data_IF_980334230947
#
_entry.id   IF_980334230947
#
_cell.length_a   1.000
_cell.length_b   1.000
_cell.length_c   1.000
_cell.angle_alpha   90.00
_cell.angle_beta   90.00
_cell.angle_gamma   90.00
#
_symmetry.space_group_name_H-M   'P 1'
#
loop_
_entity.id
_entity.type
_entity.pdbx_description
1 polymer ?
#
# COMPACT_ATOMS: atom_id res chain seq x y z
N UNK A 1 -41.36 -12.43 -44.52
CA UNK A 1 -39.97 -11.41 -44.06
C UNK A 1 -39.27 -11.97 -42.86
N UNK A 2 -38.17 -12.55 -43.56
CA UNK A 2 -37.29 -13.37 -42.48
C UNK A 2 -36.03 -12.56 -42.04
N UNK A 3 -36.09 -11.90 -40.41
CA UNK A 3 -35.33 -11.35 -40.06
C UNK A 3 -33.88 -12.11 -40.05
N UNK A 4 -32.41 -11.87 -41.01
CA UNK A 4 -31.37 -12.02 -40.96
C UNK A 4 -30.67 -11.77 -39.79
N UNK A 5 -30.22 -12.56 -38.72
CA UNK A 5 -29.84 -12.44 -37.17
C UNK A 5 -27.90 -11.57 -38.10
N UNK A 6 -27.19 -10.56 -37.52
CA UNK A 6 -26.18 -9.93 -37.36
C UNK A 6 -24.98 -11.53 -37.68
N UNK A 7 -24.15 -11.74 -38.76
CA UNK A 7 -23.02 -12.36 -37.39
C UNK A 7 -21.94 -11.57 -36.96
N UNK A 8 -21.39 -11.36 -35.81
CA UNK A 8 -20.29 -10.87 -35.38
C UNK A 8 -19.34 -11.08 -36.11
N UNK A 9 -18.46 -9.89 -36.62
CA UNK A 9 -17.15 -10.57 -37.46
C UNK A 9 -16.27 -10.99 -36.23
N UNK A 10 -15.52 -11.73 -37.19
CA UNK A 10 -14.20 -12.17 -36.17
C UNK A 10 -13.50 -11.38 -35.55
N UNK A 11 -12.69 -10.38 -36.28
CA UNK A 11 -12.12 -8.81 -35.63
C UNK A 11 -13.01 -8.31 -34.73
N UNK A 12 -14.32 -8.28 -34.58
CA UNK A 12 -15.09 -7.35 -33.68
C UNK A 12 -14.58 -8.15 -32.12
N UNK A 13 -14.52 -9.65 -32.23
CA UNK A 13 -14.35 -10.71 -31.37
C UNK A 13 -13.23 -10.01 -30.96
N UNK A 14 -12.17 -10.38 -31.89
CA UNK A 14 -10.92 -9.93 -31.63
C UNK A 14 -10.09 -8.46 -30.61
N UNK A 15 -10.74 -7.65 -31.24
CA UNK A 15 -10.60 -6.15 -30.61
C UNK A 15 -10.97 -6.24 -29.80
N UNK A 16 -12.59 -7.22 -29.30
CA UNK A 16 -13.16 -7.08 -28.19
C UNK A 16 -12.35 -7.66 -26.83
N UNK A 17 -11.57 -8.98 -27.41
CA UNK A 17 -10.34 -9.48 -26.11
C UNK A 17 -9.73 -8.95 -25.96
N UNK A 18 -8.72 -8.25 -26.85
CA UNK A 18 -7.73 -7.63 -26.79
C UNK A 18 -7.84 -5.89 -26.03
N UNK A 19 -9.18 -5.94 -26.40
CA UNK A 19 -9.70 -4.56 -25.56
C UNK A 19 -9.58 -5.30 -23.86
N UNK A 20 -10.57 -6.20 -24.01
CA UNK A 20 -10.56 -6.99 -21.92
C UNK A 20 -9.24 -7.34 -21.72
N UNK A 21 -8.11 -8.17 -22.79
CA UNK A 21 -6.79 -8.18 -22.18
C UNK A 21 -6.48 -6.90 -21.91
N UNK A 22 -6.18 -5.97 -22.21
CA UNK A 22 -5.50 -4.59 -21.95
C UNK A 22 -6.44 -3.87 -20.52
N UNK A 23 -7.72 -4.21 -20.35
CA UNK A 23 -8.46 -3.78 -19.49
C UNK A 23 -7.82 -4.60 -18.15
N UNK A 24 -7.62 -6.22 -18.21
CA UNK A 24 -6.94 -6.66 -17.33
C UNK A 24 -5.16 -6.67 -16.70
N UNK A 25 -5.18 -5.93 -18.01
CA UNK A 25 -3.61 -5.66 -17.63
C UNK A 25 -3.63 -4.01 -17.29
N UNK A 26 -4.42 -3.52 -16.85
CA UNK A 26 -4.43 -2.18 -16.09
C UNK A 26 -4.79 -2.50 -14.65
N UNK A 27 -3.93 -3.30 -13.95
CA UNK A 27 -3.77 -3.57 -12.85
C UNK A 27 -2.83 -2.53 -12.50
N UNK A 28 -2.78 -1.15 -12.22
CA UNK A 28 -2.10 -0.08 -11.56
C UNK A 28 -1.77 -0.66 -10.51
N UNK A 29 -0.16 -1.50 -10.74
CA UNK A 29 0.46 -1.28 -8.94
C UNK A 29 0.00 -0.89 -7.97
N UNK A 30 -0.61 -1.05 -7.09
CA UNK A 30 -0.56 -0.07 -6.24
C UNK A 30 0.47 0.53 -5.26
N UNK A 31 1.17 1.83 -6.01
CA UNK A 31 2.76 2.08 -5.76
C UNK A 31 3.14 2.42 -4.14
N UNK A 32 4.14 2.02 -3.81
CA UNK A 32 4.25 2.06 -1.87
C UNK A 32 5.06 3.59 -1.89
N UNK A 33 4.53 4.10 -1.10
CA UNK A 33 5.16 4.90 -0.70
C UNK A 33 6.53 4.75 0.49
N UNK A 34 7.20 5.72 0.65
CA UNK A 34 7.93 5.97 1.88
C UNK A 34 8.50 7.50 2.43
N UNK A 35 8.57 7.48 3.69
CA UNK A 35 9.10 8.46 4.57
C UNK A 35 10.05 8.94 4.36
N UNK A 36 10.70 10.13 3.88
CA UNK A 36 12.10 10.32 3.72
C UNK A 36 12.21 11.34 4.93
N UNK A 37 12.91 11.16 5.80
CA UNK A 37 12.78 11.81 7.12
C UNK A 37 14.21 11.99 6.60
N UNK A 38 14.71 13.73 7.27
CA UNK A 38 15.91 14.06 7.14
C UNK A 38 16.60 14.72 8.45
N UNK A 39 16.27 14.04 9.53
CA UNK A 39 16.58 14.32 10.92
C UNK A 39 18.43 13.46 10.88
N UNK A 40 19.23 13.86 10.26
CA UNK A 40 20.50 12.95 10.28
C UNK A 40 21.64 13.85 9.26
N UNK A 41 23.24 13.69 9.84
CA UNK A 41 23.73 14.42 9.44
C UNK A 41 24.63 13.67 8.33
N UNK A 42 24.25 12.59 7.54
CA UNK A 42 24.99 11.49 6.85
C UNK A 42 24.34 11.06 5.64
N UNK A 43 22.75 11.30 5.35
CA UNK A 43 22.29 11.46 4.25
C UNK A 43 23.20 11.40 2.84
N UNK A 44 22.79 10.71 1.45
CA UNK A 44 23.21 11.23 0.63
C UNK A 44 22.58 12.68 -0.44
N UNK A 45 22.74 13.50 -1.14
CA UNK A 45 22.37 14.62 -1.68
C UNK A 45 21.01 14.12 -2.10
N UNK A 46 19.98 15.03 -2.51
CA UNK A 46 18.61 14.76 -2.36
C UNK A 46 18.47 14.56 -4.06
N UNK A 47 19.30 14.82 -4.63
CA UNK A 47 18.89 14.38 -6.42
C UNK A 47 19.33 13.17 -6.31
N UNK A 48 20.12 12.55 -5.80
CA UNK A 48 20.62 11.06 -6.18
C UNK A 48 19.57 10.19 -5.41
N UNK A 49 19.21 10.74 -4.08
CA UNK A 49 17.88 10.08 -3.30
C UNK A 49 16.58 9.97 -4.79
N UNK A 50 16.14 10.93 -5.16
CA UNK A 50 14.86 10.90 -6.08
C UNK A 50 15.21 10.13 -7.49
N UNK A 51 16.86 10.59 -7.62
CA UNK A 51 17.26 9.08 -8.95
C UNK A 51 17.18 7.74 -8.33
N UNK A 52 17.79 7.27 -7.51
CA UNK A 52 18.01 6.40 -7.12
C UNK A 52 16.49 5.19 -6.99
N UNK A 53 15.29 6.48 -6.17
CA UNK A 53 13.82 5.69 -6.01
C UNK A 53 13.67 5.93 -7.35
N UNK A 54 13.46 6.55 -8.10
CA UNK A 54 12.38 6.43 -9.55
C UNK A 54 12.93 5.56 -10.77
N UNK A 55 14.40 5.32 -10.53
CA UNK A 55 15.18 4.04 -11.36
C UNK A 55 15.19 2.72 -10.73
N UNK A 56 15.08 2.83 -9.40
CA UNK A 56 16.32 1.48 -8.90
C UNK A 56 15.15 0.91 -7.84
N UNK A 57 14.02 1.58 -7.62
CA UNK A 57 12.78 0.82 -6.71
C UNK A 57 11.68 0.73 -6.92
N UNK A 58 10.47 0.12 -6.50
CA UNK A 58 9.15 0.02 -7.06
C UNK A 58 8.97 1.21 -6.13
N UNK A 59 9.12 2.13 -5.54
CA UNK A 59 8.45 3.16 -4.65
C UNK A 59 8.48 4.28 -5.32
N UNK A 60 6.96 4.83 -5.33
CA UNK A 60 6.86 5.44 -6.57
C UNK A 60 6.28 7.14 -5.50
N UNK A 61 5.91 6.93 -4.61
CA UNK A 61 5.64 8.17 -3.74
C UNK A 61 6.51 8.65 -2.41
N UNK A 62 6.71 9.53 -2.08
CA UNK A 62 7.94 10.26 -1.16
C UNK A 62 6.65 10.80 -0.04
N UNK A 63 7.21 10.76 1.37
CA UNK A 63 6.50 11.98 2.27
C UNK A 63 7.60 12.70 2.97
N UNK A 64 7.79 14.01 2.89
CA UNK A 64 8.53 14.95 3.17
C UNK A 64 8.13 15.74 4.16
N UNK A 65 8.43 15.67 5.10
CA UNK A 65 8.36 16.26 6.80
C UNK A 65 8.14 17.88 6.48
N UNK A 66 8.63 18.63 6.12
CA UNK A 66 8.77 19.68 5.37
C UNK A 66 8.24 20.41 4.28
N UNK A 67 8.41 21.19 3.43
CA UNK A 67 8.34 21.72 2.11
C UNK A 67 9.43 22.39 2.10
N UNK A 68 10.94 21.64 1.81
CA UNK A 68 12.59 21.98 1.66
C UNK A 68 12.51 22.34 0.51
N UNK A 69 12.90 23.42 -0.54
CA UNK A 69 13.10 23.52 -1.80
C UNK A 69 13.88 22.66 -2.71
N UNK A 70 14.90 22.08 -1.31
CA UNK A 70 16.33 21.48 -1.93
C UNK A 70 15.54 20.13 -2.72
N UNK A 71 14.71 19.95 -1.38
CA UNK A 71 13.91 18.34 -1.82
C UNK A 71 12.79 18.51 -2.89
N UNK A 72 12.37 19.83 -2.65
CA UNK A 72 11.05 19.28 -3.56
C UNK A 72 11.99 19.63 -5.47
N UNK A 73 12.81 19.95 -5.44
CA UNK A 73 13.62 20.61 -6.44
C UNK A 73 14.06 18.78 -6.67
N UNK A 74 14.67 18.19 -6.12
CA UNK A 74 15.34 16.75 -6.27
C UNK A 74 14.51 15.70 -6.98
N UNK A 75 13.39 15.98 -6.54
CA UNK A 75 11.99 15.02 -7.17
C UNK A 75 11.27 15.36 -8.79
N UNK A 76 11.87 16.96 -9.20
CA UNK A 76 11.60 17.24 -10.86
C UNK A 76 11.68 16.29 -11.39
N UNK A 77 10.36 16.31 -11.87
CA UNK A 77 10.22 15.62 -13.44
C UNK A 77 10.54 13.87 -12.98
N UNK A 78 10.53 13.21 -12.14
CA UNK A 78 10.91 12.04 -11.72
C UNK A 78 9.50 11.14 -11.79
N UNK A 79 8.19 12.22 -11.81
CA UNK A 79 7.18 11.01 -11.61
C UNK A 79 6.75 10.79 -10.34
N UNK A 80 7.25 10.88 -9.51
CA UNK A 80 7.29 10.14 -7.85
C UNK A 80 6.36 11.49 -7.28
N UNK A 81 5.17 10.95 -6.97
CA UNK A 81 4.33 11.47 -5.60
C UNK A 81 4.90 12.30 -4.68
N UNK A 82 4.43 13.47 -4.36
CA UNK A 82 5.62 14.14 -3.35
C UNK A 82 4.26 14.80 -2.66
N UNK A 83 4.09 14.00 -1.26
CA UNK A 83 3.59 14.65 -0.30
C UNK A 83 4.69 15.34 0.65
N UNK A 84 4.13 16.80 0.90
CA UNK A 84 4.78 18.05 1.80
C UNK A 84 3.87 18.22 3.54
N UNK A 85 4.78 18.29 3.94
CA UNK A 85 4.49 18.66 5.37
C UNK A 85 4.71 20.46 5.82
N UNK A 86 3.34 21.08 6.13
CA UNK A 86 3.26 22.37 7.05
C UNK A 86 3.68 22.00 8.38
N UNK A 87 5.05 22.12 8.92
CA UNK A 87 5.32 22.21 9.80
C UNK A 87 4.65 22.49 11.64
N UNK A 88 4.35 21.55 12.46
CA UNK A 88 3.74 21.58 13.38
C UNK A 88 3.54 23.44 14.11
N UNK A 89 4.83 24.05 14.12
CA UNK A 89 5.09 25.32 15.00
C UNK A 89 4.06 26.34 13.82
N UNK A 90 3.85 26.11 12.45
CA UNK A 90 3.32 27.00 11.82
C UNK A 90 1.82 27.22 11.70
N UNK A 91 0.97 25.89 12.64
CA UNK A 91 -0.37 26.02 12.22
C UNK A 91 -0.89 27.03 12.48
N UNK A 92 -0.56 27.57 13.66
CA UNK A 92 -1.55 28.62 14.27
C UNK A 92 -1.26 29.92 12.77
N UNK A 93 -0.56 29.99 12.49
CA UNK A 93 0.14 31.06 11.51
C UNK A 93 -1.14 31.19 10.22
N UNK A 94 -0.99 29.75 9.88
CA UNK A 94 -1.57 29.19 8.13
C UNK A 94 -3.44 28.90 8.12
N UNK A 95 -3.98 29.62 9.89
CA UNK A 95 -5.28 29.99 9.88
C UNK A 95 -5.45 30.99 9.16
N UNK A 96 -4.94 32.10 8.71
CA UNK A 96 -5.09 33.60 8.03
C UNK A 96 -4.70 33.21 6.68
N UNK A 97 -5.65 33.38 6.19
CA UNK A 97 -5.72 33.43 4.64
C UNK A 97 -4.27 33.77 3.73
N UNK A 98 -4.41 35.44 4.01
CA UNK A 98 -3.60 35.65 3.42
C UNK A 98 -1.59 35.16 3.61
N UNK A 99 -1.98 34.64 4.70
CA UNK A 99 -0.70 34.03 5.41
C UNK A 99 0.00 32.03 4.48
N UNK A 100 -1.70 32.12 4.20
CA UNK A 100 -1.37 30.01 3.72
C UNK A 100 -1.87 30.81 2.03
N UNK A 101 -2.01 31.55 1.53
CA UNK A 101 -2.10 32.51 0.19
C UNK A 101 -0.01 32.38 0.52
N UNK A 102 0.45 33.03 0.63
CA UNK A 102 1.82 33.20 0.71
C UNK A 102 2.89 31.77 1.06
N UNK A 103 1.88 31.26 1.86
CA UNK A 103 3.08 29.91 1.96
C UNK A 103 2.70 28.80 0.79
N UNK A 104 1.78 28.98 0.13
CA UNK A 104 1.04 28.09 -1.37
C UNK A 104 1.86 28.84 -2.06
N UNK A 105 2.11 29.98 -2.13
CA UNK A 105 2.53 30.65 -3.40
C UNK A 105 4.06 30.55 -3.10
N UNK A 106 4.59 30.17 -2.13
CA UNK A 106 6.22 30.03 -1.45
C UNK A 106 6.56 28.65 -2.18
N UNK A 107 5.89 27.47 -0.97
CA UNK A 107 6.26 26.38 -0.59
C UNK A 107 5.43 25.28 -2.05
N UNK A 108 4.58 26.11 -2.85
CA UNK A 108 4.17 24.58 -3.68
C UNK A 108 4.13 25.18 -5.06
N UNK A 109 3.27 26.32 -5.25
CA UNK A 109 3.52 27.01 -6.81
C UNK A 109 4.94 26.85 -7.59
N UNK A 110 6.21 27.10 -6.78
CA UNK A 110 7.32 26.74 -8.09
C UNK A 110 8.19 25.69 -8.03
N UNK A 111 7.31 24.75 -7.76
CA UNK A 111 7.67 23.11 -7.92
C UNK A 111 6.54 22.59 -8.97
N UNK A 112 5.40 23.45 -9.21
CA UNK A 112 4.13 22.24 -9.86
C UNK A 112 4.48 23.04 -11.45
N UNK A 113 3.97 22.20 -12.27
CA UNK A 113 3.60 20.77 -12.22
C UNK A 113 4.71 19.91 -12.43
N UNK A 114 6.20 20.62 -12.20
CA UNK A 114 7.70 19.41 -12.13
C UNK A 114 7.64 18.42 -11.50
N UNK A 115 7.16 19.04 -10.00
CA UNK A 115 7.15 17.78 -9.09
C UNK A 115 5.79 17.72 -8.93
N UNK A 116 5.48 16.43 -8.91
CA UNK A 116 4.26 15.84 -9.22
C UNK A 116 3.76 15.80 -7.35
N UNK A 117 3.08 16.55 -7.11
CA UNK A 117 2.92 17.41 -5.62
C UNK A 117 1.03 16.80 -5.63
N UNK A 118 0.92 15.89 -4.67
CA UNK A 118 -0.32 15.09 -4.55
C UNK A 118 -0.71 15.34 -3.30
N UNK A 119 -0.29 16.25 -2.54
CA UNK A 119 -0.77 16.06 -1.20
C UNK A 119 -0.28 17.06 0.21
N UNK A 120 -0.81 17.63 0.88
CA UNK A 120 -0.21 18.73 1.76
C UNK A 120 -0.67 18.33 3.02
N UNK A 121 0.49 18.16 4.27
CA UNK A 121 -0.38 17.77 5.52
C UNK A 121 0.00 18.90 6.26
N UNK A 122 -1.40 18.85 6.93
CA UNK A 122 -0.88 20.24 8.03
C UNK A 122 -0.35 19.90 9.54
N UNK A 123 0.41 19.85 10.02
CA UNK A 123 1.26 18.60 10.88
C UNK A 123 1.40 17.67 10.60
N UNK A 124 2.05 17.27 11.76
CA UNK A 124 2.07 15.64 12.12
C UNK A 124 1.59 15.01 13.79
N UNK A 125 0.88 14.46 13.70
CA UNK A 125 0.26 13.85 15.01
C UNK A 125 0.04 15.10 15.87
N UNK A 126 -0.68 16.19 15.65
CA UNK A 126 -0.85 17.22 16.26
C UNK A 126 -1.78 17.11 17.73
N UNK A 127 -2.51 15.90 17.42
CA UNK A 127 -3.24 15.55 18.74
C UNK A 127 -2.37 15.05 19.83
N UNK A 128 -1.51 14.04 19.43
CA UNK A 128 -0.76 13.69 20.26
C UNK A 128 0.30 14.95 21.28
N UNK A 129 0.58 15.92 20.61
CA UNK A 129 1.51 17.25 21.14
C UNK A 129 0.71 17.85 22.55
N UNK A 130 -0.43 17.89 22.96
CA UNK A 130 -1.66 17.84 23.56
C UNK A 130 -1.37 19.58 23.90
N UNK A 131 -1.11 20.02 22.81
CA UNK A 131 -0.73 21.70 22.72
C UNK A 131 -1.88 22.17 22.10
N UNK A 132 -3.45 23.10 23.22
CA UNK A 132 -4.34 23.21 23.08
C UNK A 132 -4.49 24.25 21.85
N UNK A 133 -3.34 25.10 21.86
CA UNK A 133 -3.18 26.38 20.13
C UNK A 133 -3.16 25.46 19.02
N UNK A 134 -2.34 24.66 18.67
CA UNK A 134 -2.07 23.83 17.54
C UNK A 134 -3.61 22.97 17.83
N UNK A 135 -3.72 22.21 18.79
CA UNK A 135 -5.49 21.23 18.46
C UNK A 135 -6.24 22.00 17.63
N UNK A 136 -6.58 23.55 18.17
CA UNK A 136 -7.77 24.17 18.07
C UNK A 136 -7.38 24.96 17.02
N UNK A 137 -6.05 24.89 16.45
CA UNK A 137 -6.09 25.90 14.89
C UNK A 137 -5.80 24.79 13.70
N UNK A 138 -5.67 23.33 14.29
CA UNK A 138 -5.56 22.51 12.85
C UNK A 138 -6.30 22.64 12.06
N UNK A 139 -7.86 22.32 12.62
CA UNK A 139 -8.96 22.45 11.34
C UNK A 139 -9.05 23.92 10.11
N UNK A 140 -8.88 24.60 11.17
CA UNK A 140 -8.80 25.90 10.52
C UNK A 140 -7.99 26.29 9.69
N UNK A 141 -6.51 25.59 9.74
CA UNK A 141 -5.43 25.85 9.00
C UNK A 141 -5.58 25.08 8.04
N UNK A 142 -6.07 23.64 7.94
CA UNK A 142 -6.31 22.49 6.90
C UNK A 142 -7.37 23.32 6.04
N UNK A 143 -9.02 23.76 6.17
CA UNK A 143 -9.48 24.70 5.67
C UNK A 143 -8.90 26.28 4.59
N UNK A 144 -7.83 26.99 5.50
CA UNK A 144 -7.66 28.28 4.98
C UNK A 144 -6.41 27.31 3.90
N UNK A 145 -5.91 26.32 4.19
CA UNK A 145 -5.21 26.31 2.97
C UNK A 145 -5.51 25.43 1.80
N UNK A 146 -6.62 24.67 1.76
CA UNK A 146 -7.60 24.32 0.60
C UNK A 146 -8.19 25.49 0.23
N UNK A 147 -8.69 26.59 0.72
CA UNK A 147 -8.99 27.55 0.22
C UNK A 147 -8.48 28.41 -0.73
N UNK A 148 -6.72 28.75 -0.15
CA UNK A 148 -5.57 28.92 -0.80
C UNK A 148 -5.45 27.79 -1.92
N UNK A 149 -5.52 26.60 -2.07
CA UNK A 149 -5.26 25.64 -3.43
C UNK A 149 -6.59 26.09 -4.21
N UNK A 150 -7.68 26.31 -4.13
CA UNK A 150 -8.52 26.36 -4.04
C UNK A 150 -9.13 27.34 -5.97
N UNK A 151 -8.59 28.80 -4.89
CA UNK A 151 -7.85 30.01 -5.49
C UNK A 151 -7.24 29.87 -7.01
N UNK A 152 -6.46 28.99 -6.82
CA UNK A 152 -5.07 28.67 -7.81
C UNK A 152 -5.84 27.36 -8.82
N UNK A 153 -7.18 26.66 -8.34
CA UNK A 153 -7.44 25.64 -8.93
C UNK A 153 -6.65 24.50 -9.25
N UNK A 154 -6.41 23.99 -8.50
CA UNK A 154 -4.93 23.21 -7.84
C UNK A 154 -5.79 22.05 -6.92
N UNK A 155 -6.65 22.32 -6.30
CA UNK A 155 -7.17 21.54 -4.96
C UNK A 155 -8.04 20.09 -5.40
N UNK A 156 -8.15 19.84 -6.84
CA UNK A 156 -8.44 18.72 -7.28
C UNK A 156 -7.01 17.52 -7.71
N UNK A 157 -6.00 18.38 -7.94
CA UNK A 157 -4.63 17.67 -7.58
C UNK A 157 -3.77 17.54 -6.34
N UNK A 158 -4.27 18.47 -5.38
CA UNK A 158 -3.47 18.15 -4.22
C UNK A 158 -4.06 18.56 -2.87
N UNK A 159 -4.11 17.23 -2.52
CA UNK A 159 -5.31 17.53 -1.42
C UNK A 159 -4.64 17.59 0.37
N UNK A 160 -5.21 18.27 1.27
CA UNK A 160 -5.47 18.69 2.28
C UNK A 160 -5.59 17.46 3.56
N UNK A 161 -4.81 17.05 4.30
CA UNK A 161 -4.94 15.79 5.35
C UNK A 161 -3.90 16.23 6.79
N UNK A 162 -3.88 15.45 7.26
CA UNK A 162 -3.35 15.64 8.80
C UNK A 162 -3.21 14.16 8.78
N UNK A 163 -2.08 13.59 9.15
CA UNK A 163 -1.45 12.15 9.73
C UNK A 163 -1.91 12.03 11.58
N UNK A 164 -2.44 11.05 11.70
CA UNK A 164 -2.65 11.37 13.00
C UNK A 164 -2.00 9.26 14.09
N UNK A 165 -1.48 10.24 15.20
CA UNK A 165 -1.49 8.76 15.88
C UNK A 165 -2.22 7.89 16.25
N UNK A 166 -2.63 6.47 16.45
CA UNK A 166 -3.68 5.67 16.96
C UNK A 166 -3.46 6.13 18.18
N UNK A 167 -2.90 7.09 18.94
CA UNK A 167 -3.07 7.60 19.99
C UNK A 167 -4.72 8.38 20.57
N UNK A 168 -5.30 8.90 19.25
CA UNK A 168 -6.52 9.37 19.43
C UNK A 168 -7.88 8.52 19.78
N UNK A 169 -7.41 7.20 19.80
CA UNK A 169 -8.29 6.20 19.81
C UNK A 169 -8.50 5.38 21.46
N UNK A 170 -9.66 4.99 21.56
CA UNK A 170 -10.01 4.49 22.95
C UNK A 170 -10.66 2.92 22.86
N UNK A 171 -10.49 2.42 23.62
CA UNK A 171 -11.13 0.43 23.68
C UNK A 171 -10.24 -0.28 22.03
N UNK A 172 -9.98 0.24 21.69
CA UNK A 172 -9.05 -0.28 20.47
C UNK A 172 -8.60 -1.73 20.39
N UNK A 173 -8.48 -2.94 21.37
CA UNK A 173 -8.60 -3.42 22.37
C UNK A 173 -9.32 -4.87 21.34
N UNK A 174 -10.31 -4.57 20.71
CA UNK A 174 -11.35 -4.98 19.80
C UNK A 174 -11.50 -3.72 18.38
N UNK A 175 -11.62 -3.89 17.32
CA UNK A 175 -11.54 -3.35 16.16
C UNK A 175 -12.93 -2.56 16.46
N UNK A 176 -13.99 -3.26 16.60
CA UNK A 176 -15.22 -3.13 16.35
C UNK A 176 -15.80 -2.18 17.97
N UNK A 177 -15.19 -2.37 19.24
CA UNK A 177 -15.38 -1.55 20.05
C UNK A 177 -14.36 0.36 19.81
N UNK A 178 -13.54 0.30 19.15
CA UNK A 178 -13.16 1.58 18.81
C UNK A 178 -13.59 3.06 18.97
N UNK A 179 -13.30 3.79 19.28
CA UNK A 179 -14.01 5.13 19.55
C UNK A 179 -12.81 6.00 18.93
N UNK A 180 -12.70 7.57 19.07
CA UNK A 180 -12.31 8.51 19.66
C UNK A 180 -11.82 9.12 20.49
N UNK A 181 -11.13 9.80 20.93
CA UNK A 181 -11.18 9.99 23.00
C UNK A 181 -12.67 11.29 22.60
N UNK A 182 -12.99 10.82 23.57
CA UNK A 182 -13.87 12.09 24.37
C UNK A 182 -13.34 13.78 23.99
N UNK A 183 -14.61 14.12 23.24
CA UNK A 183 -14.04 15.67 23.20
C UNK A 183 -13.26 15.87 22.22
N UNK A 184 -12.19 14.69 21.88
CA UNK A 184 -11.37 15.49 20.35
C UNK A 184 -12.62 14.43 19.53
N UNK A 185 -13.27 13.91 19.55
CA UNK A 185 -14.12 13.38 18.40
C UNK A 185 -15.11 14.31 18.11
N UNK A 186 -16.04 15.13 19.34
CA UNK A 186 -16.96 16.48 18.65
C UNK A 186 -16.67 17.58 18.30
N UNK A 187 -15.05 17.92 19.02
CA UNK A 187 -14.91 19.25 18.21
C UNK A 187 -13.39 19.48 17.84
N UNK A 188 -12.72 18.09 17.24
CA UNK A 188 -12.00 18.48 16.04
C UNK A 188 -12.27 17.48 15.38
N UNK A 189 -12.28 15.85 15.41
CA UNK A 189 -11.89 14.97 14.56
C UNK A 189 -13.20 15.40 13.80
N UNK A 190 -14.63 15.29 14.46
CA UNK A 190 -15.48 15.58 13.77
C UNK A 190 -15.70 16.68 12.48
N UNK A 191 -15.69 17.60 12.93
CA UNK A 191 -15.42 18.65 11.60
C UNK A 191 -14.33 18.66 11.05
N UNK A 192 -13.12 17.89 11.20
CA UNK A 192 -12.10 17.18 10.46
C UNK A 192 -12.79 16.35 9.26
N UNK A 193 -13.13 15.13 9.89
CA UNK A 193 -13.82 14.34 8.55
C UNK A 193 -14.65 14.89 8.28
N UNK A 194 -15.57 15.83 8.24
CA UNK A 194 -16.66 16.51 7.38
C UNK A 194 -15.74 17.26 6.54
N UNK A 195 -14.55 18.23 6.78
CA UNK A 195 -14.23 19.32 5.91
C UNK A 195 -13.54 17.91 4.66
N UNK A 196 -12.88 16.86 5.30
CA UNK A 196 -12.02 15.70 4.37
C UNK A 196 -13.24 15.18 3.46
N UNK A 197 -14.27 14.70 3.96
CA UNK A 197 -15.50 14.81 3.38
C UNK A 197 -15.35 15.62 1.88
N UNK A 198 -16.11 16.87 2.37
CA UNK A 198 -16.47 17.59 1.26
C UNK A 198 -15.41 18.50 0.47
N UNK A 199 -13.93 17.88 0.78
CA UNK A 199 -12.87 18.28 -0.22
C UNK A 199 -12.22 16.65 -0.62
N UNK A 200 -12.80 15.78 -0.32
CA UNK A 200 -12.83 14.35 -1.49
C UNK A 200 -11.13 14.32 -0.89
N UNK A 201 -11.09 14.50 0.32
CA UNK A 201 -9.64 14.10 0.80
C UNK A 201 -9.74 12.92 2.07
N UNK A 202 -8.60 12.25 2.18
CA UNK A 202 -8.30 10.87 3.09
C UNK A 202 -8.22 11.25 4.36
N UNK A 203 -8.48 10.37 5.48
CA UNK A 203 -8.26 10.40 6.78
C UNK A 203 -7.03 9.62 7.02
N UNK A 204 -5.75 10.67 7.46
CA UNK A 204 -4.44 10.16 7.23
C UNK A 204 -3.85 9.25 8.49
N UNK A 205 -3.63 8.01 8.75
CA UNK A 205 -2.83 7.61 10.22
C UNK A 205 -2.22 6.82 10.30
N UNK A 206 -1.18 6.99 11.43
CA UNK A 206 0.39 6.45 11.75
C UNK A 206 -0.11 5.37 12.40
N UNK A 207 -0.34 3.97 11.70
CA UNK A 207 -0.61 2.54 12.85
C UNK A 207 0.73 1.89 12.98
N UNK A 208 1.14 2.10 13.60
CA UNK A 208 2.35 1.19 14.15
C UNK A 208 2.22 0.04 15.20
N UNK A 209 2.00 -1.46 14.65
CA UNK A 209 1.97 -2.60 15.62
C UNK A 209 3.21 -2.82 15.90
N UNK A 210 4.75 -2.16 15.92
CA UNK A 210 5.50 -2.27 16.22
C UNK A 210 5.13 -1.34 18.01
N UNK A 211 4.82 -0.59 18.45
CA UNK A 211 4.19 0.36 19.59
C UNK A 211 3.26 -0.20 20.47
N UNK A 212 2.48 -1.45 19.58
CA UNK A 212 1.20 -1.74 20.55
C UNK A 212 1.46 -3.49 20.74
N UNK A 213 2.73 -4.12 20.57
CA UNK A 213 2.38 -5.87 20.70
C UNK A 213 2.82 -5.93 21.91
N UNK A 214 3.24 -7.21 22.48
CA UNK A 214 3.48 -7.98 23.49
C UNK A 214 3.83 -9.43 23.03
N UNK A 215 5.38 -10.19 24.45
CA UNK A 215 5.73 -10.65 23.82
C UNK A 215 4.93 -12.05 22.97
N UNK A 216 3.75 -12.32 23.36
CA UNK A 216 2.71 -13.49 23.04
C UNK A 216 2.20 -13.10 21.79
N UNK A 217 2.13 -11.39 21.47
CA UNK A 217 1.51 -11.21 20.10
C UNK A 217 2.70 -10.35 18.67
N UNK A 218 4.13 -10.55 19.19
CA UNK A 218 4.92 -10.52 18.18
C UNK A 218 5.02 -11.14 16.58
N UNK A 219 4.13 -12.39 16.83
CA UNK A 219 3.87 -13.35 15.64
C UNK A 219 2.46 -12.46 15.15
N UNK A 220 1.63 -11.96 15.00
CA UNK A 220 0.55 -10.95 14.69
C UNK A 220 0.96 -9.81 14.98
N UNK A 221 1.59 -9.11 15.19
CA UNK A 221 2.38 -8.03 14.61
C UNK A 221 3.45 -7.54 13.41
N UNK A 222 3.88 -9.25 13.08
CA UNK A 222 4.73 -9.20 12.06
C UNK A 222 3.89 -10.12 10.96
N UNK A 223 2.75 -10.51 10.91
CA UNK A 223 2.38 -10.82 9.97
C UNK A 223 2.74 -12.37 9.62
N UNK A 224 2.92 -12.72 10.92
CA UNK A 224 3.56 -14.52 11.07
C UNK A 224 2.27 -15.05 11.05
N UNK A 225 2.61 -16.43 10.97
CA UNK A 225 1.40 -17.69 11.69
C UNK A 225 0.93 -17.67 13.05
N UNK A 226 -0.02 -17.40 13.30
CA UNK A 226 -0.36 -16.94 14.57
C UNK A 226 -2.14 -17.35 14.61
N UNK A 227 -2.45 -17.55 15.78
CA UNK A 227 -4.32 -17.74 16.25
C UNK A 227 -4.96 -16.68 15.89
N UNK A 228 -4.77 -15.99 15.65
CA UNK A 228 -5.06 -14.72 15.28
C UNK A 228 -6.41 -13.84 16.59
N UNK A 229 -6.84 -13.02 16.39
CA UNK A 229 -7.75 -12.50 17.59
C UNK A 229 -8.87 -12.31 16.46
N UNK A 230 -10.01 -12.66 17.62
CA UNK A 230 -11.69 -13.00 16.92
C UNK A 230 -12.30 -11.78 17.67
N UNK A 231 -12.71 -10.33 17.07
CA UNK A 231 -13.76 -9.78 17.58
C UNK A 231 -15.08 -10.19 18.16
N UNK A 232 -15.17 -9.87 19.24
CA UNK A 232 -16.60 -10.17 20.25
C UNK A 232 -17.78 -9.67 19.61
N UNK A 233 -17.83 -8.89 18.87
CA UNK A 233 -18.97 -8.23 18.35
C UNK A 233 -19.37 -8.65 17.16
N UNK A 234 -18.37 -8.41 16.37
CA UNK A 234 -18.23 -9.01 14.97
C UNK A 234 -17.77 -10.27 14.19
N UNK A 235 -17.52 -11.20 15.15
CA UNK A 235 -16.99 -12.60 15.32
C UNK A 235 -15.67 -12.39 14.23
N UNK A 236 -15.42 -11.40 13.73
CA UNK A 236 -14.16 -11.19 12.53
C UNK A 236 -13.18 -11.86 12.94
N UNK A 237 -12.03 -12.46 11.95
CA UNK A 237 -11.17 -12.99 12.81
C UNK A 237 -9.73 -12.02 12.00
N UNK A 238 -8.86 -11.15 12.72
CA UNK A 238 -7.85 -10.22 12.31
C UNK A 238 -6.55 -11.25 12.55
N UNK A 239 -5.80 -11.89 11.72
CA UNK A 239 -4.68 -12.34 11.62
C UNK A 239 -3.51 -11.68 11.72
N UNK A 240 -3.92 -10.53 11.69
CA UNK A 240 -2.40 -9.20 12.08
C UNK A 240 -2.94 -8.17 12.65
N UNK A 241 -2.14 -7.73 12.96
CA UNK A 241 -2.44 -6.70 14.39
C UNK A 241 -2.54 -4.90 13.73
N UNK A 242 -1.99 -5.11 11.68
CA UNK A 242 -2.34 -3.72 11.03
C UNK A 242 -3.65 -3.65 10.82
N UNK A 243 -4.59 -4.98 10.45
CA UNK A 243 -5.79 -5.04 10.08
C UNK A 243 -6.63 -4.49 10.99
N UNK A 244 -6.26 -4.93 12.48
CA UNK A 244 -7.08 -4.87 13.59
C UNK A 244 -6.74 -2.96 13.92
N UNK A 245 -5.57 -2.55 13.87
CA UNK A 245 -5.86 -1.66 13.96
C UNK A 245 -6.48 -0.50 12.97
N UNK A 246 -6.43 -0.97 11.38
CA UNK A 246 -7.34 0.00 10.25
C UNK A 246 -8.90 -0.07 10.83
N UNK A 247 -8.95 -1.38 11.33
CA UNK A 247 -10.44 -1.84 11.43
C UNK A 247 -11.10 -1.07 12.78
N UNK A 248 -10.45 -0.72 13.65
CA UNK A 248 -10.59 0.12 14.90
C UNK A 248 -10.74 1.69 14.55
N UNK A 249 -9.73 2.50 12.91
CA UNK A 249 -10.07 3.87 12.38
C UNK A 249 -11.10 3.64 12.10
N UNK A 250 -11.55 3.06 11.49
CA UNK A 250 -12.63 2.71 10.25
C UNK A 250 -14.28 2.40 11.05
N UNK A 251 -14.66 1.96 12.24
CA UNK A 251 -15.17 1.40 13.33
C UNK A 251 -15.41 3.21 13.98
N UNK A 252 -14.27 3.55 14.50
CA UNK A 252 -14.60 4.73 15.03
C UNK A 252 -15.08 5.70 14.00
N UNK A 253 -14.71 5.63 13.18
CA UNK A 253 -15.22 6.76 12.00
C UNK A 253 -16.29 6.52 11.46
N UNK A 254 -16.95 5.31 11.54
CA UNK A 254 -18.53 4.97 11.49
C UNK A 254 -19.44 5.29 12.76
N UNK A 255 -18.88 5.53 13.40
CA UNK A 255 -19.67 5.65 14.58
C UNK A 255 -20.03 7.31 14.38
N UNK A 256 -19.05 8.37 14.04
CA UNK A 256 -19.24 9.72 13.47
C UNK A 256 -20.26 9.84 12.19
N UNK A 257 -20.26 8.66 11.95
CA UNK A 257 -21.23 8.52 10.41
C UNK A 257 -20.00 8.84 9.21
N UNK A 258 -18.67 8.53 9.37
CA UNK A 258 -17.97 8.66 8.39
C UNK A 258 -16.86 7.20 7.51
N UNK A 259 -17.94 6.73 7.33
CA UNK A 259 -17.36 5.29 6.84
C UNK A 259 -16.79 5.39 5.45
N UNK A 260 -17.69 6.25 4.59
CA UNK A 260 -17.30 7.04 3.59
C UNK A 260 -15.93 7.24 3.23
N UNK A 261 -15.29 8.06 4.02
CA UNK A 261 -14.22 8.92 3.42
C UNK A 261 -12.82 7.53 3.96
N UNK A 262 -11.83 8.17 3.03
CA UNK A 262 -11.12 7.41 3.09
C UNK A 262 -10.04 7.12 3.77
N UNK A 263 -9.01 5.61 4.13
CA UNK A 263 -8.25 5.77 4.74
C UNK A 263 -6.45 5.78 4.14
N UNK A 264 -5.23 6.58 4.62
CA UNK A 264 -4.31 6.69 4.07
C UNK A 264 -3.59 6.08 5.28
N UNK A 265 -2.35 5.05 5.26
CA UNK A 265 -1.31 5.10 6.10
C UNK A 265 -0.31 6.30 5.94
N UNK A 266 -0.24 6.73 6.33
CA UNK A 266 1.10 7.91 6.98
C UNK A 266 2.45 7.32 7.03
N UNK A 267 2.06 6.34 8.18
CA UNK A 267 3.77 5.77 8.39
C UNK A 267 2.99 4.91 8.87
N UNK A 268 4.15 3.60 8.70
CA UNK A 268 4.25 2.64 9.07
C UNK A 268 5.46 1.74 9.20
N UNK A 269 5.99 1.10 10.21
CA UNK A 269 7.54 0.54 9.93
C UNK A 269 7.71 -0.40 11.23
N UNK A 270 9.02 -0.72 11.10
CA UNK A 270 9.64 -1.79 12.18
C UNK A 270 10.80 -1.27 12.60
N UNK A 271 11.76 -1.21 13.21
CA UNK A 271 13.39 -1.28 13.67
C UNK A 271 13.99 -1.83 13.33
N UNK A 272 15.05 -1.43 13.08
CA UNK A 272 16.71 -2.94 13.29
C UNK A 272 17.38 -2.88 14.34
N UNK A 273 17.13 -2.51 15.47
CA UNK A 273 18.28 -1.86 16.51
C UNK A 273 17.07 -1.14 17.58
N UNK A 274 17.29 -1.79 18.97
CA UNK A 274 16.34 -0.87 19.95
C UNK A 274 16.89 -0.89 21.09
N UNK A 275 16.42 -0.33 21.98
CA UNK A 275 16.82 -0.57 23.42
C UNK A 275 16.85 -2.10 24.15
N UNK A 276 17.91 -2.46 24.88
CA UNK A 276 17.81 -3.93 25.33
C UNK A 276 16.21 -4.61 25.67
N UNK A 277 15.46 -3.53 26.31
CA UNK A 277 13.98 -3.86 26.41
C UNK A 277 13.23 -4.08 25.39
N UNK A 278 13.53 -4.17 24.47
CA UNK A 278 12.46 -3.87 23.25
C UNK A 278 12.81 -4.97 22.49
N UNK A 279 12.00 -6.42 22.37
CA UNK A 279 11.63 -7.49 22.07
C UNK A 279 11.88 -7.26 20.56
N UNK A 280 12.16 -8.34 19.94
CA UNK A 280 11.23 -8.05 18.18
C UNK A 280 12.50 -7.35 17.21
N UNK A 281 13.55 -6.36 17.70
CA UNK A 281 13.73 -5.47 17.00
C UNK A 281 15.27 -5.83 16.90
N UNK A 282 15.36 -6.46 15.29
CA UNK A 282 16.07 -6.76 14.65
C UNK A 282 15.88 -6.66 12.80
N UNK A 283 17.40 -6.93 12.37
CA UNK A 283 17.02 -6.84 10.86
C UNK A 283 16.13 -7.69 10.37
N UNK A 284 15.97 -9.37 10.72
CA UNK A 284 15.21 -10.63 10.15
C UNK A 284 13.33 -9.62 10.96
N UNK A 285 13.24 -9.05 12.02
CA UNK A 285 11.85 -8.76 12.27
C UNK A 285 11.45 -7.42 11.34
N UNK A 286 12.71 -6.84 10.99
CA UNK A 286 11.90 -5.51 10.34
C UNK A 286 11.86 -6.15 9.07
N UNK A 287 12.61 -7.05 8.60
CA UNK A 287 12.46 -7.47 7.03
C UNK A 287 11.30 -7.85 6.81
N UNK A 288 10.62 -9.10 8.07
CA UNK A 288 9.19 -10.02 8.10
C UNK A 288 8.39 -8.67 8.32
N UNK A 289 8.33 -7.72 8.65
CA UNK A 289 7.09 -6.46 9.14
C UNK A 289 7.08 -5.88 7.55
N UNK A 290 8.02 -5.58 7.08
CA UNK A 290 8.22 -4.54 5.68
C UNK A 290 7.42 -5.69 4.90
N UNK A 291 8.15 -6.99 5.09
CA UNK A 291 8.08 -7.07 3.38
C UNK A 291 6.49 -8.17 3.76
N UNK A 292 6.34 -8.17 4.61
CA UNK A 292 4.55 -8.93 4.46
C UNK A 292 3.97 -7.50 4.13
N UNK A 293 3.65 -6.16 4.99
CA UNK A 293 2.86 -5.37 4.80
C UNK A 293 3.25 -5.18 3.53
N UNK A 294 4.06 -4.95 2.56
CA UNK A 294 3.90 -4.79 1.32
C UNK A 294 3.32 -5.69 0.54
N UNK A 295 3.18 -7.12 1.18
CA UNK A 295 2.47 -7.75 0.64
C UNK A 295 1.32 -7.99 0.75
N UNK A 296 0.82 -7.58 1.86
CA UNK A 296 -0.69 -7.77 2.45
C UNK A 296 -1.18 -6.09 1.48
N UNK A 297 -0.56 -5.19 1.22
CA UNK A 297 -1.36 -4.00 0.89
C UNK A 297 -1.75 -3.52 -0.49
N UNK A 298 -0.20 -4.34 -1.00
CA UNK A 298 -0.67 -4.68 -2.71
C UNK A 298 -1.55 -5.90 -3.24
N UNK A 299 -1.56 -6.45 -2.25
CA UNK A 299 -2.97 -7.90 -2.37
C UNK A 299 -3.75 -7.16 -3.14
N UNK A 300 -4.79 -6.37 -2.37
CA UNK A 300 -6.11 -6.09 -2.58
C UNK A 300 -7.08 -6.76 -1.66
N UNK A 301 -6.65 -7.31 -0.94
CA UNK A 301 -7.24 -7.98 0.15
C UNK A 301 -8.48 -7.33 1.15
N UNK A 302 -7.77 -6.27 1.48
CA UNK A 302 -7.90 -5.06 2.42
C UNK A 302 -8.00 -5.93 3.89
N UNK A 303 -8.86 -5.17 4.74
CA UNK A 303 -9.19 -5.89 6.07
C UNK A 303 -10.51 -6.59 6.21
N UNK A 304 -11.20 -7.35 7.38
CA UNK A 304 -12.02 -8.16 7.59
C UNK A 304 -13.04 -6.64 7.50
N UNK A 305 -13.03 -5.87 7.94
CA UNK A 305 -14.44 -5.09 8.15
C UNK A 305 -14.27 -3.93 6.78
N UNK A 306 -13.30 -3.92 5.87
CA UNK A 306 -13.08 -2.91 5.27
C UNK A 306 -12.28 -4.23 3.56
N UNK A 307 -13.35 -5.38 3.51
CA UNK A 307 -12.71 -6.46 2.48
C UNK A 307 -12.74 -5.70 1.18
N UNK A 308 -11.78 -6.23 0.43
CA UNK A 308 -11.04 -5.56 -1.35
C UNK A 308 -11.11 -3.97 -0.87
N UNK A 309 -11.17 -3.48 -0.16
CA UNK A 309 -10.58 -1.59 -0.08
C UNK A 309 -8.73 -2.06 0.38
N UNK A 310 -8.25 -0.93 -0.95
CA UNK A 310 -6.89 -0.79 -1.00
C UNK A 310 -6.33 0.63 -0.27
N UNK A 311 -5.27 0.40 0.58
CA UNK A 311 -4.58 1.71 1.26
C UNK A 311 -3.23 1.70 0.87
N UNK A 312 -3.21 3.13 0.63
CA UNK A 312 -2.25 4.23 0.32
C UNK A 312 -1.49 4.10 1.10
N UNK A 313 -0.06 3.55 0.91
CA UNK A 313 0.86 3.10 2.05
C UNK A 313 2.12 4.01 2.37
N UNK A 314 2.32 4.22 3.05
CA UNK A 314 4.28 5.24 3.35
C UNK A 314 5.18 4.76 4.80
N UNK A 315 6.00 3.03 4.01
CA UNK A 315 6.54 3.00 4.89
C UNK A 315 7.49 3.96 5.88
N UNK A 316 7.72 4.17 6.98
CA UNK A 316 8.80 4.69 7.63
C UNK A 316 9.83 3.91 7.98
N UNK A 317 11.06 3.85 7.87
CA UNK A 317 11.15 5.22 6.70
C UNK A 317 12.48 5.01 5.78
N UNK A 318 12.58 5.82 4.76
CA UNK A 318 13.38 5.43 3.76
C UNK A 318 15.46 5.36 4.54
N UNK A 319 15.62 6.14 5.02
CA UNK A 319 17.24 6.16 5.80
C UNK A 319 17.01 6.20 7.41
N UNK A 320 18.33 5.43 8.07
CA UNK A 320 18.23 5.69 9.43
C UNK A 320 18.42 6.85 9.37
N UNK A 321 17.86 7.66 10.67
CA UNK A 321 18.32 9.05 10.81
C UNK A 321 18.79 8.86 12.31
N UNK A 322 20.52 9.03 11.91
CA UNK A 322 21.23 9.05 13.13
C UNK A 322 20.90 10.07 14.24
N UNK A 323 20.34 11.50 14.02
CA UNK A 323 19.98 12.54 15.21
C UNK A 323 18.70 12.53 15.41
N UNK A 324 17.93 11.54 15.26
CA UNK A 324 16.61 11.38 15.75
C UNK A 324 16.79 11.50 17.69
N UNK A 325 16.06 12.07 18.30
CA UNK A 325 15.95 11.65 19.50
C UNK A 325 15.19 10.80 19.96
N UNK A 326 15.05 10.18 21.22
CA UNK A 326 14.48 8.81 22.01
C UNK A 326 15.35 8.02 22.27
N UNK A 327 14.65 7.09 22.12
CA UNK A 327 14.89 5.91 22.21
C UNK A 327 16.18 4.99 21.07
N UNK A 328 16.53 3.95 21.65
CA UNK A 328 17.62 4.21 19.99
C UNK A 328 16.43 3.32 19.14
N UNK A 329 15.89 2.83 18.48
CA UNK A 329 14.68 2.37 17.46
C UNK A 329 14.70 3.12 16.70
N UNK A 330 13.84 5.00 17.60
CA UNK A 330 14.30 5.78 16.75
C UNK A 330 15.28 5.87 15.66
N UNK A 331 16.57 5.75 15.90
CA UNK A 331 17.22 6.13 14.97
C UNK A 331 17.73 4.92 13.68
N UNK A 332 16.96 3.84 13.87
CA UNK A 332 17.37 2.55 13.20
C UNK A 332 15.77 1.80 12.47
N UNK A 333 14.97 2.85 11.75
CA UNK A 333 13.88 2.13 11.00
C UNK A 333 14.32 2.14 9.54
N UNK A 334 15.23 2.52 8.87
CA UNK A 334 15.49 2.64 7.48
C UNK A 334 15.58 1.44 6.84
N UNK A 335 15.04 1.40 5.61
CA UNK A 335 14.67 0.52 4.27
C UNK A 335 16.32 0.24 3.75
N UNK A 336 16.83 1.39 3.88
CA UNK A 336 17.99 1.56 2.90
C UNK A 336 18.98 2.14 3.86
N UNK A 337 20.53 1.88 3.90
CA UNK A 337 21.29 2.48 4.31
C UNK A 337 21.74 4.25 3.71
N UNK A 338 22.90 4.99 4.10
CA UNK A 338 23.65 6.07 3.99
C UNK A 338 23.38 5.71 2.33
N UNK A 339 24.58 4.74 2.30
CA UNK A 339 24.86 4.51 0.56
C UNK A 339 24.03 3.80 0.00
N UNK A 340 22.56 4.06 -0.01
CA UNK A 340 21.28 3.14 -0.60
C UNK A 340 21.42 1.90 -0.84
N UNK A 341 22.29 0.81 -0.29
CA UNK A 341 21.97 -0.31 -0.50
C UNK A 341 21.30 -0.85 0.21
N UNK A 342 19.91 -1.82 0.35
CA UNK A 342 19.18 -2.52 1.22
C UNK A 342 19.50 -2.73 2.45
N UNK A 343 19.03 -1.99 3.86
CA UNK A 343 19.58 -2.85 5.11
C UNK A 343 18.90 -4.21 5.29
N UNK A 344 17.66 -4.84 5.09
CA UNK A 344 17.36 -6.47 4.53
C UNK A 344 16.77 -6.49 2.86
N UNK A 345 16.53 -7.47 2.82
CA UNK A 345 15.66 -7.65 1.21
C UNK A 345 14.22 -7.75 1.29
N UNK A 346 13.15 -6.99 0.95
CA UNK A 346 12.23 -6.88 1.03
C UNK A 346 11.36 -6.79 -0.39
N UNK A 347 12.10 -7.02 -1.27
CA UNK A 347 11.75 -7.10 -2.68
C UNK A 347 11.62 -5.42 -3.53
N UNK A 348 11.94 -4.56 -2.94
CA UNK A 348 11.47 -3.06 -3.08
C UNK A 348 12.74 -2.69 -4.56
N UNK A 349 13.56 -3.59 -4.93
CA UNK A 349 14.41 -3.21 -5.86
C UNK A 349 14.22 -3.62 -7.57
N UNK A 350 14.14 -2.58 -8.45
CA UNK A 350 13.89 -2.74 -9.33
C UNK A 350 14.89 -4.03 -9.85
N UNK A 351 14.62 -4.75 -10.58
CA UNK A 351 15.68 -6.21 -11.11
C UNK A 351 15.78 -5.39 -12.27
N UNK A 352 17.16 -4.99 -12.50
CA UNK A 352 17.85 -4.51 -13.49
C UNK A 352 18.03 -5.75 -14.59
N UNK A 353 17.09 -5.80 -15.35
CA UNK A 353 16.62 -6.75 -16.25
C UNK A 353 17.57 -7.40 -16.97
N UNK A 354 18.21 -8.67 -16.49
CA UNK A 354 18.70 -9.64 -17.28
C UNK A 354 18.37 -11.33 -16.42
N UNK A 355 17.16 -11.32 -15.67
CA UNK A 355 16.48 -12.34 -15.39
C UNK A 355 15.32 -12.40 -15.37
N UNK A 356 14.17 -11.66 -16.29
CA UNK A 356 12.87 -11.86 -16.34
C UNK A 356 12.25 -12.39 -17.47
N UNK A 357 12.95 -12.61 -18.66
CA UNK A 357 12.80 -12.63 -19.62
C UNK A 357 12.75 -14.81 -19.38
N UNK A 358 13.29 -15.58 -18.60
CA UNK A 358 13.15 -16.78 -18.60
C UNK A 358 11.70 -17.25 -18.12
N UNK A 359 11.27 -16.69 -17.15
CA UNK A 359 10.03 -16.74 -16.35
C UNK A 359 8.38 -16.45 -16.91
N UNK A 360 8.63 -15.22 -17.96
CA UNK A 360 7.61 -14.96 -18.84
C UNK A 360 7.55 -16.08 -19.79
N UNK A 361 8.44 -15.70 -20.52
CA UNK A 361 8.24 -17.18 -21.82
C UNK A 361 7.55 -18.19 -21.56
N UNK A 362 7.62 -19.17 -20.47
CA UNK A 362 7.36 -20.20 -20.17
C UNK A 362 5.78 -20.28 -20.12
N UNK A 363 5.59 -19.35 -19.01
CA UNK A 363 4.00 -18.79 -18.73
C UNK A 363 3.07 -18.36 -19.69
N UNK A 364 3.77 -17.84 -20.46
CA UNK A 364 3.03 -17.06 -22.58
C UNK A 364 2.65 -17.78 -23.39
N UNK A 365 4.15 -19.09 -23.13
CA UNK A 365 3.64 -20.49 -24.00
C UNK A 365 2.73 -20.96 -23.67
N UNK A 366 2.39 -21.35 -22.25
CA UNK A 366 1.19 -22.20 -21.93
C UNK A 366 -0.30 -21.79 -21.87
N UNK A 367 0.01 -20.65 -21.96
CA UNK A 367 -1.17 -19.75 -22.21
C UNK A 367 -1.72 -19.52 -23.53
N UNK A 368 -0.78 -19.32 -24.37
CA UNK A 368 -0.84 -19.13 -26.15
C UNK A 368 -1.53 -20.88 -26.28
N UNK A 369 -0.97 -22.07 -25.79
CA UNK A 369 -1.55 -23.28 -26.01
C UNK A 369 -2.86 -23.59 -25.59
N UNK A 370 -3.37 -23.05 -24.20
CA UNK A 370 -4.39 -23.63 -24.05
C UNK A 370 -5.54 -22.48 -24.69
N UNK A 371 -5.33 -21.50 -25.27
CA UNK A 371 -6.06 -20.27 -25.99
C UNK A 371 -6.00 -20.99 -27.24
N UNK A 372 -5.01 -21.43 -28.24
CA UNK A 372 -4.90 -21.75 -29.35
C UNK A 372 -5.93 -23.56 -29.40
N UNK A 373 -5.79 -24.36 -28.16
CA UNK A 373 -6.96 -25.68 -27.77
C UNK A 373 -7.88 -24.91 -27.92
N UNK A 374 -8.57 -23.95 -27.51
CA UNK A 374 -10.03 -23.57 -27.49
C UNK A 374 -10.52 -23.01 -28.71
N UNK A 375 -9.79 -22.34 -29.09
CA UNK A 375 -10.07 -21.97 -30.55
C UNK A 375 -10.37 -23.05 -31.62
N UNK A 376 -9.77 -23.97 -31.83
CA UNK A 376 -9.75 -25.08 -32.66
C UNK A 376 -10.67 -26.13 -32.09
N UNK A 377 -10.57 -26.39 -30.80
CA UNK A 377 -12.21 -27.20 -30.65
C UNK A 377 -13.35 -26.60 -30.99
N UNK A 378 -13.65 -25.03 -30.36
CA UNK A 378 -15.10 -24.26 -30.41
C UNK A 378 -15.11 -23.92 -32.39
N UNK A 379 -14.45 -23.98 -33.32
CA UNK A 379 -14.30 -24.33 -34.87
C UNK A 379 -14.74 -25.29 -34.87
N UNK A 380 -14.47 -26.75 -34.48
CA UNK A 380 -14.95 -28.00 -34.87
C UNK A 380 -16.15 -28.12 -34.42
N UNK A 381 -16.99 -27.75 -33.00
CA UNK A 381 -17.92 -27.75 -32.64
C UNK A 381 -18.80 -27.13 -33.63
N UNK A 382 -18.43 -26.28 -34.27
CA UNK A 382 -19.03 -25.01 -35.12
C UNK A 382 -19.59 -25.88 -36.58
N UNK A 383 -18.64 -26.34 -37.05
CA UNK A 383 -18.51 -27.22 -38.40
C UNK A 383 -19.43 -28.41 -38.25
N UNK A 384 -19.13 -28.74 -37.31
CA UNK A 384 -19.99 -30.27 -37.16
C UNK A 384 -22.13 -30.05 -36.50
N UNK A 385 -22.14 -28.81 -36.54
CA UNK A 385 -24.02 -28.31 -36.47
C UNK A 385 -24.51 -27.52 -37.74
N UNK A 386 -23.37 -27.54 -38.88
CA UNK A 386 -23.27 -26.68 -39.74
C UNK A 386 -23.55 -27.70 -41.39
N UNK A 387 -22.92 -29.03 -40.86
CA UNK A 387 -23.10 -30.37 -41.93
C UNK A 387 -23.78 -30.79 -41.69
N UNK A 388 -25.63 -30.98 -42.09
CA UNK A 388 -25.88 -31.95 -42.18
C UNK A 388 -25.64 -33.30 -43.08
N UNK A 389 -25.25 -34.14 -42.58
CA UNK A 389 -24.75 -35.38 -43.84
C UNK A 389 -24.51 -36.72 -42.83
N UNK A 390 -25.61 -37.44 -43.15
CA UNK A 390 -25.25 -39.08 -42.48
C UNK A 390 -24.20 -39.57 -42.48
N UNK A 391 -23.05 -40.33 -41.88
CA UNK A 391 -21.91 -41.30 -42.58
C UNK A 391 -22.19 -42.64 -41.25
N UNK A 392 -22.38 -43.29 -41.61
CA UNK A 392 -22.80 -44.37 -40.52
C UNK A 392 -21.21 -45.26 -40.45
N UNK A 393 -20.46 -45.44 -39.43
CA UNK A 393 -19.25 -46.52 -39.27
C UNK A 393 -19.50 -47.38 -38.08
N UNK A 394 -19.27 -48.35 -38.30
CA UNK A 394 -19.29 -49.68 -37.41
C UNK A 394 -19.09 -49.53 -35.72
N UNK A 395 -19.26 -50.22 -34.58
CA UNK A 395 -19.36 -50.38 -33.51
C UNK A 395 -17.97 -51.12 -32.94
N UNK A 396 -16.98 -50.67 -32.78
CA UNK A 396 -15.54 -51.38 -31.83
C UNK A 396 -15.68 -51.55 -30.42
N UNK A 397 -16.16 -52.71 -30.01
CA UNK A 397 -16.37 -53.46 -28.58
C UNK A 397 -14.96 -52.71 -27.37
N UNK A 398 -15.69 -52.61 -26.29
CA UNK A 398 -14.40 -52.04 -25.22
C UNK A 398 -13.23 -53.00 -24.98
N UNK A 399 -11.55 -52.78 -24.84
CA UNK A 399 -11.17 -53.68 -23.89
C UNK A 399 -10.66 -53.05 -22.99
N UNK A 400 -11.12 -53.24 -21.67
CA UNK A 400 -11.17 -53.50 -20.29
C UNK A 400 -9.42 -53.70 -20.59
N UNK A 401 -8.25 -52.95 -19.85
CA UNK A 401 -7.19 -53.17 -19.54
C UNK A 401 -6.56 -52.65 -18.01
N UNK A 402 -6.90 -53.57 -17.31
CA UNK A 402 -6.49 -53.55 -16.03
C UNK A 402 -5.00 -53.34 -15.27
N UNK A 403 -5.02 -52.62 -14.47
CA UNK A 403 -4.09 -52.75 -13.59
C UNK A 403 -2.77 -53.82 -13.35
N UNK A 404 -1.65 -53.63 -13.54
CA UNK A 404 -0.95 -54.32 -12.85
C UNK A 404 0.42 -54.19 -13.53
N UNK A 405 1.88 -54.39 -12.40
CA UNK A 405 3.25 -54.72 -12.65
C UNK A 405 3.87 -53.83 -13.42
N UNK A 406 4.83 -53.09 -12.86
CA UNK A 406 6.42 -53.01 -13.30
C UNK A 406 6.97 -53.24 -11.68
N UNK A 407 7.51 -54.10 -11.44
CA UNK A 407 8.92 -54.36 -10.20
C UNK A 407 10.22 -54.51 -11.15
N UNK A 408 11.02 -53.81 -10.82
CA UNK A 408 12.55 -53.92 -10.34
C UNK A 408 13.25 -54.21 -11.73
N UNK A 409 14.49 -53.16 -11.71
CA UNK A 409 15.55 -53.88 -11.63
C UNK A 409 16.40 -52.72 -10.75
N UNK A 410 17.00 -53.57 -9.87
CA UNK A 410 18.20 -53.17 -9.38
C UNK A 410 19.18 -52.71 -9.31
N UNK A 411 19.55 -51.46 -8.61
CA UNK A 411 21.21 -51.47 -8.45
C UNK A 411 21.16 -51.09 -6.74
N UNK A 412 21.74 -51.71 -5.47
CA UNK A 412 22.44 -51.01 -4.32
C UNK A 412 22.90 -50.65 -4.22
N UNK A 413 23.22 -49.68 -3.46
CA UNK A 413 24.12 -49.61 -2.10
C UNK A 413 24.15 -48.91 -0.92
N UNK A 414 23.69 -49.36 0.46
CA UNK A 414 23.86 -49.13 1.55
C UNK A 414 24.28 -47.62 2.26
N UNK A 415 23.35 -47.55 3.34
CA UNK A 415 23.17 -47.35 4.77
C UNK A 415 24.48 -46.81 4.88
N UNK A 416 24.44 -45.47 6.14
CA UNK A 416 25.06 -45.41 7.38
C UNK A 416 24.24 -44.26 8.02
N UNK A 417 24.23 -44.36 9.43
CA UNK A 417 23.62 -43.39 10.26
C UNK A 417 24.44 -44.11 11.46
N UNK A 418 25.41 -42.38 11.52
CA UNK A 418 25.43 -42.71 13.04
C UNK A 418 25.14 -40.91 13.03
N UNK A 419 24.34 -41.27 14.73
CA UNK A 419 25.16 -39.22 15.27
C UNK A 419 26.04 -39.23 15.66
N UNK A 420 26.19 -37.91 16.31
CA UNK A 420 26.82 -37.55 17.23
C UNK A 420 25.93 -36.07 17.36
#
# INVERSE_FOLDING_TARGET
>A
MEKKTPLISLDSILHATLLLLALVFIQEVQGIGVNYGTIADNLPPPAEVAKFLSKSTIINRVRLFDANPELLRAFKDTRIEVTITVPNNQIPRVTNLTVAREWVQTNVQPFIPSTKLVRMLVGNEVLSTANKLLISNLVPAMQTLHVALVELSIESHIKVTTPHSLGILVNSTTPSGARFRQGYDTHVIKPMLSFLRDSNSPFMVNPYPFFGFSVDTLDYALFLPNSGMVDDVTQLRYTNMLDAQLDSVYSAMKVLGFEDVEIVIGETGWPTKGDPAQIGVDPMSASEYNGNLIRHVTSGVGTPLMPNRTFETYIFALFDENLKPGPTCERNFGLFWPNMTPVYDIQIMRNTAIGVAHYRHKSLLIIMYATMSTMTTSLWVVFTAVGGGKMFLKPLKPHLVTRTEMKNTNARLTTFVVQA
#
